data_IF_346017894129
#
_entry.id   IF_346017894129
#
_cell.length_a   1.000
_cell.length_b   1.000
_cell.length_c   1.000
_cell.angle_alpha   90.00
_cell.angle_beta   90.00
_cell.angle_gamma   90.00
#
_symmetry.space_group_name_H-M   'P 1'
#
loop_
_entity.id
_entity.type
_entity.pdbx_description
1 polymer ?
#
# COMPACT_ATOMS: atom_id res chain seq x y z
N UNK A 1 -6.98 -13.41 -41.28
CA UNK A 1 -5.85 -13.36 -40.73
C UNK A 1 -6.21 -13.04 -38.95
N UNK A 2 -7.02 -12.05 -38.49
CA UNK A 2 -8.13 -12.25 -37.40
C UNK A 2 -7.99 -13.12 -36.57
N UNK A 3 -9.02 -13.95 -36.91
CA UNK A 3 -9.60 -15.22 -36.38
C UNK A 3 -8.65 -16.37 -35.79
N UNK A 4 -7.48 -16.51 -36.39
CA UNK A 4 -6.78 -17.32 -36.17
C UNK A 4 -5.84 -17.31 -34.56
N UNK A 5 -5.66 -15.87 -34.77
CA UNK A 5 -4.84 -15.51 -33.46
C UNK A 5 -6.11 -15.76 -32.49
N UNK A 6 -6.92 -15.30 -32.45
CA UNK A 6 -8.32 -15.54 -31.58
C UNK A 6 -8.23 -16.92 -31.13
N UNK A 7 -8.41 -18.04 -32.13
CA UNK A 7 -8.38 -19.50 -31.52
C UNK A 7 -7.25 -20.12 -30.49
N UNK A 8 -5.74 -19.47 -31.06
CA UNK A 8 -5.10 -19.85 -30.73
C UNK A 8 -4.67 -19.12 -29.11
N UNK A 9 -5.43 -17.49 -28.33
CA UNK A 9 -5.45 -16.99 -27.34
C UNK A 9 -6.63 -18.05 -26.69
N UNK A 10 -7.79 -18.36 -27.08
CA UNK A 10 -8.50 -19.28 -26.50
C UNK A 10 -8.26 -20.94 -26.38
N UNK A 11 -7.27 -21.41 -26.78
CA UNK A 11 -7.09 -22.99 -26.53
C UNK A 11 -5.71 -22.67 -25.76
N UNK A 12 -4.88 -21.61 -25.39
CA UNK A 12 -3.82 -21.35 -24.38
C UNK A 12 -4.39 -21.17 -22.98
N UNK A 13 -5.84 -19.87 -23.06
CA UNK A 13 -6.45 -20.01 -22.16
C UNK A 13 -6.82 -21.63 -21.52
N UNK A 14 -7.79 -22.13 -21.88
CA UNK A 14 -8.07 -23.56 -22.01
C UNK A 14 -6.73 -24.73 -21.14
N UNK A 15 -5.70 -24.55 -22.24
CA UNK A 15 -4.74 -25.13 -21.70
C UNK A 15 -4.12 -24.75 -20.43
N UNK A 16 -4.12 -23.36 -19.97
CA UNK A 16 -3.18 -22.92 -18.45
C UNK A 16 -4.61 -23.03 -17.60
N UNK A 17 -5.87 -23.25 -17.92
CA UNK A 17 -6.86 -23.29 -16.87
C UNK A 17 -7.23 -24.50 -16.69
N UNK A 18 -6.87 -25.72 -17.06
CA UNK A 18 -6.99 -26.90 -16.99
C UNK A 18 -5.14 -27.13 -16.36
N UNK A 19 -4.44 -26.78 -16.49
CA UNK A 19 -3.21 -27.13 -15.53
C UNK A 19 -3.13 -26.36 -14.39
N UNK A 20 -3.73 -25.03 -13.98
CA UNK A 20 -3.62 -24.37 -12.90
C UNK A 20 -4.87 -25.39 -12.15
N UNK A 21 -5.94 -26.02 -12.36
CA UNK A 21 -6.99 -26.76 -11.45
C UNK A 21 -6.27 -28.28 -11.47
N UNK A 22 -5.38 -28.66 -12.32
CA UNK A 22 -4.81 -30.21 -12.24
C UNK A 22 -3.63 -29.86 -10.85
N UNK A 23 -2.89 -28.84 -10.54
CA UNK A 23 -1.91 -28.12 -9.98
C UNK A 23 -3.03 -28.19 -8.55
N UNK A 24 -4.12 -27.25 -8.65
CA UNK A 24 -4.64 -27.36 -7.23
C UNK A 24 -5.32 -28.64 -6.79
N UNK A 25 -5.77 -29.44 -7.16
CA UNK A 25 -6.49 -30.44 -6.65
C UNK A 25 -5.24 -31.60 -6.89
N UNK A 26 -4.54 -31.63 -7.27
CA UNK A 26 -3.28 -32.62 -7.20
C UNK A 26 -2.84 -32.18 -5.82
N UNK A 27 -2.46 -30.93 -5.61
CA UNK A 27 -1.68 -30.63 -4.27
C UNK A 27 -2.83 -30.69 -3.54
N UNK A 28 -4.08 -30.85 -3.60
CA UNK A 28 -5.17 -31.30 -2.63
C UNK A 28 -5.06 -32.80 -1.97
N UNK A 29 -5.27 -33.51 -3.33
CA UNK A 29 -5.21 -34.94 -2.99
C UNK A 29 -3.50 -35.38 -2.60
N UNK A 30 -2.55 -34.60 -2.84
CA UNK A 30 -1.07 -35.67 -2.17
C UNK A 30 -1.28 -34.96 -0.85
N UNK A 31 -2.06 -33.88 -0.14
CA UNK A 31 -2.04 -33.49 1.19
C UNK A 31 -2.63 -34.59 1.63
N UNK A 32 -4.21 -34.88 1.58
CA UNK A 32 -5.13 -35.92 2.34
C UNK A 32 -4.24 -37.88 1.76
N UNK A 33 -3.67 -38.08 1.12
CA UNK A 33 -3.09 -39.35 1.11
C UNK A 33 -1.48 -39.28 2.44
N UNK A 34 -1.50 -38.69 3.02
CA UNK A 34 -0.35 -37.48 3.94
C UNK A 34 0.86 -37.44 3.18
N UNK A 35 1.12 -37.40 1.74
CA UNK A 35 2.32 -37.56 1.29
C UNK A 35 2.72 -35.88 0.70
N UNK A 36 1.73 -34.90 1.11
CA UNK A 36 1.91 -33.19 1.44
C UNK A 36 1.84 -32.62 2.58
N UNK A 37 2.48 -31.92 3.46
CA UNK A 37 1.87 -30.99 4.23
C UNK A 37 0.50 -29.88 4.39
N UNK A 38 0.12 -29.84 4.78
CA UNK A 38 -1.34 -29.17 4.52
C UNK A 38 -0.89 -27.60 4.22
N UNK A 39 -0.24 -27.33 4.82
CA UNK A 39 0.58 -25.73 4.98
C UNK A 39 1.16 -25.52 3.44
N UNK A 40 1.76 -26.67 2.83
CA UNK A 40 2.68 -26.63 1.89
C UNK A 40 1.26 -26.70 0.55
N UNK A 41 0.49 -27.27 0.84
CA UNK A 41 -0.74 -27.42 -0.30
C UNK A 41 -1.33 -26.52 0.03
N UNK A 42 -1.55 -25.98 0.64
CA UNK A 42 -2.51 -24.68 0.83
C UNK A 42 -1.80 -23.58 0.38
N UNK A 43 -0.56 -23.80 0.49
CA UNK A 43 0.26 -22.21 -0.27
C UNK A 43 0.36 -22.08 -2.03
N UNK A 44 0.12 -23.89 -2.19
CA UNK A 44 0.43 -24.03 -3.67
C UNK A 44 -0.92 -23.91 -4.23
N UNK A 45 -2.21 -24.06 -3.88
CA UNK A 45 -3.23 -23.53 -4.02
C UNK A 45 -3.44 -22.17 -3.90
N UNK A 46 -3.35 -21.87 -2.87
CA UNK A 46 -3.08 -20.35 -2.96
C UNK A 46 -2.54 -19.27 -4.37
N UNK A 47 -1.23 -19.90 -4.98
CA UNK A 47 -0.61 -19.14 -5.83
C UNK A 47 -1.26 -19.99 -6.92
N UNK A 48 -1.68 -21.11 -6.90
CA UNK A 48 -2.38 -21.28 -7.88
C UNK A 48 -3.62 -20.02 -8.87
N UNK A 49 -4.25 -19.99 -7.05
CA UNK A 49 -5.65 -19.61 -7.71
C UNK A 49 -5.26 -18.15 -8.25
N UNK A 50 -4.38 -17.37 -7.25
CA UNK A 50 -3.86 -16.47 -8.18
C UNK A 50 -3.00 -16.08 -9.02
N UNK A 51 -2.60 -16.73 -9.98
CA UNK A 51 -2.38 -17.00 -10.94
C UNK A 51 -3.27 -17.12 -11.68
N UNK A 52 -4.20 -17.98 -11.41
CA UNK A 52 -5.31 -18.22 -12.72
C UNK A 52 -6.04 -16.88 -12.73
N UNK A 53 -6.50 -16.33 -11.70
CA UNK A 53 -7.06 -14.69 -11.34
C UNK A 53 -6.22 -13.52 -12.07
N UNK A 54 -4.98 -13.75 -12.05
CA UNK A 54 -4.03 -12.50 -12.88
C UNK A 54 -4.37 -13.00 -14.21
N UNK A 55 -4.26 -14.72 -14.84
CA UNK A 55 -4.40 -14.86 -15.90
C UNK A 55 -5.82 -14.47 -16.34
N UNK A 56 -7.31 -14.60 -16.12
CA UNK A 56 -8.43 -14.20 -16.59
C UNK A 56 -8.63 -12.82 -16.56
N UNK A 57 -8.14 -12.21 -15.75
CA UNK A 57 -7.73 -10.59 -15.45
C UNK A 57 -7.42 -9.95 -16.77
N UNK A 58 -5.90 -10.56 -17.00
CA UNK A 58 -5.39 -9.95 -18.28
C UNK A 58 -5.92 -10.45 -19.67
N UNK A 59 -6.21 -11.12 -19.62
CA UNK A 59 -7.73 -11.97 -20.68
C UNK A 59 -9.01 -10.98 -20.57
N UNK A 60 -9.45 -10.94 -19.54
CA UNK A 60 -10.71 -9.86 -19.82
C UNK A 60 -10.08 -8.39 -19.94
N UNK A 61 -9.35 -8.00 -19.60
CA UNK A 61 -9.27 -6.71 -20.44
C UNK A 61 -8.40 -6.85 -21.62
N UNK A 62 -7.86 -7.84 -22.01
CA UNK A 62 -7.45 -7.77 -23.53
C UNK A 62 -9.06 -8.07 -24.25
N UNK A 63 -9.70 -8.66 -24.28
CA UNK A 63 -11.29 -9.09 -24.62
C UNK A 63 -12.29 -8.15 -24.42
N UNK A 64 -12.48 -7.68 -23.24
CA UNK A 64 -13.45 -6.62 -23.40
C UNK A 64 -13.34 -5.42 -23.87
N UNK A 65 -14.52 -5.16 -24.72
CA UNK A 65 -14.76 -4.32 -25.57
C UNK A 65 -14.28 -2.84 -24.90
N UNK A 66 -13.39 -2.67 -24.33
CA UNK A 66 -12.89 -1.56 -23.36
C UNK A 66 -12.20 -0.73 -24.50
N UNK A 67 -13.21 0.76 -24.37
CA UNK A 67 -12.09 1.83 -25.40
C UNK A 67 -10.68 2.27 -24.71
N UNK A 68 -9.61 1.66 -24.39
CA UNK A 68 -8.30 1.23 -23.84
C UNK A 68 -7.81 2.90 -24.70
N UNK A 69 -7.98 3.36 -25.61
CA UNK A 69 -7.36 5.18 -26.16
C UNK A 69 -8.30 5.93 -25.21
N UNK A 70 -9.67 5.84 -25.31
CA UNK A 70 -10.32 7.10 -24.76
C UNK A 70 -10.12 7.08 -23.24
N UNK A 71 -9.68 5.46 -22.71
CA UNK A 71 -9.34 5.75 -20.80
C UNK A 71 -7.47 6.08 -20.93
N UNK A 72 -6.76 5.68 -22.29
CA UNK A 72 -5.81 6.28 -22.40
C UNK A 72 -5.67 8.02 -22.05
N UNK A 73 -6.19 8.63 -23.01
CA UNK A 73 -6.32 9.70 -24.09
C UNK A 73 -5.95 10.84 -22.40
N UNK A 74 -5.25 12.12 -22.84
CA UNK A 74 -4.91 12.93 -21.91
C UNK A 74 -6.11 14.29 -21.69
N UNK A 75 -7.26 13.79 -21.66
CA UNK A 75 -8.62 14.66 -21.93
C UNK A 75 -8.46 15.20 -20.75
N UNK A 76 -9.52 16.84 -20.96
CA UNK A 76 -9.40 17.49 -19.63
C UNK A 76 -10.74 16.78 -18.31
N UNK A 77 -11.83 15.99 -18.92
CA UNK A 77 -12.21 15.20 -17.89
C UNK A 77 -11.57 14.24 -17.44
N UNK A 78 -10.74 13.39 -17.95
CA UNK A 78 -9.50 11.74 -17.52
C UNK A 78 -9.09 12.58 -16.07
N UNK A 79 -8.67 14.02 -16.67
CA UNK A 79 -7.56 14.59 -15.79
C UNK A 79 -8.30 14.92 -14.44
N UNK A 80 -9.70 15.60 -14.54
CA UNK A 80 -10.07 15.76 -13.60
C UNK A 80 -10.95 14.77 -12.99
N UNK A 81 -10.82 13.73 -13.19
CA UNK A 81 -11.76 11.98 -12.49
C UNK A 81 -10.32 11.32 -12.07
N UNK A 82 -9.24 11.65 -12.67
CA UNK A 82 -8.06 11.14 -11.66
C UNK A 82 -7.63 11.90 -10.67
N UNK A 83 -7.39 12.88 -10.80
CA UNK A 83 -7.81 14.22 -9.94
C UNK A 83 -8.31 14.35 -8.04
N UNK A 84 -9.55 13.78 -8.74
CA UNK A 84 -10.06 13.36 -7.75
C UNK A 84 -10.33 12.11 -7.21
N UNK A 85 -10.54 11.28 -8.19
CA UNK A 85 -10.03 9.87 -7.48
C UNK A 85 -8.90 9.46 -6.52
N UNK A 86 -7.74 10.26 -6.82
CA UNK A 86 -6.54 10.74 -6.03
C UNK A 86 -6.61 11.25 -4.47
N UNK A 87 -7.40 12.55 -5.00
CA UNK A 87 -8.30 12.81 -3.56
C UNK A 87 -8.98 11.97 -2.41
N UNK A 88 -9.84 11.29 -3.75
CA UNK A 88 -10.45 10.20 -2.93
C UNK A 88 -9.91 8.86 -2.05
N UNK A 89 -8.69 8.39 -2.89
CA UNK A 89 -7.70 7.60 -2.23
C UNK A 89 -7.19 8.22 -1.30
N UNK A 90 -6.65 9.19 -1.55
CA UNK A 90 -5.94 9.31 -0.17
C UNK A 90 -6.98 9.61 1.35
N UNK A 91 -8.03 10.46 1.29
CA UNK A 91 -8.94 10.28 2.46
C UNK A 91 -9.40 9.35 2.71
N UNK A 92 -9.39 8.32 1.46
CA UNK A 92 -9.91 7.15 2.14
C UNK A 92 -8.99 6.20 2.79
N UNK A 93 -7.74 6.54 2.40
CA UNK A 93 -6.30 5.83 2.80
C UNK A 93 -6.22 6.52 4.87
N UNK A 94 -6.34 7.88 4.79
CA UNK A 94 -6.29 8.49 5.85
C UNK A 94 -7.31 7.88 7.23
N UNK A 95 -8.44 8.21 6.79
CA UNK A 95 -9.39 7.53 7.43
C UNK A 95 -9.54 6.19 7.70
N UNK A 96 -8.85 5.14 7.11
CA UNK A 96 -9.12 3.58 7.20
C UNK A 96 -7.78 3.48 7.96
N UNK A 97 -6.83 3.93 7.75
CA UNK A 97 -5.52 3.70 8.53
C UNK A 97 -5.31 4.39 9.49
N UNK A 98 -5.81 5.72 9.51
CA UNK A 98 -5.22 6.48 10.78
C UNK A 98 -6.63 5.99 11.67
N UNK A 99 -7.81 5.35 11.58
CA UNK A 99 -8.56 4.68 12.43
C UNK A 99 -7.87 3.19 12.96
N UNK A 100 -7.44 2.57 12.42
CA UNK A 100 -7.12 1.51 12.51
C UNK A 100 -5.13 1.61 13.26
N UNK A 101 -4.64 2.49 12.91
CA UNK A 101 -3.11 2.81 13.88
C UNK A 101 -3.50 3.68 14.96
N UNK A 102 -4.49 4.19 15.14
CA UNK A 102 -4.74 4.75 16.36
C UNK A 102 -5.62 3.87 17.61
N UNK A 103 -6.54 2.84 16.93
CA UNK A 103 -7.23 1.73 17.77
C UNK A 103 -6.12 1.17 17.83
N UNK A 104 -4.75 0.33 17.06
CA UNK A 104 -3.78 -0.48 17.85
C UNK A 104 -2.72 0.26 18.97
N UNK A 105 -3.08 2.09 18.90
CA UNK A 105 -2.50 2.28 20.37
C UNK A 105 -3.51 2.34 21.28
N UNK A 106 -4.90 2.44 21.22
CA UNK A 106 -5.92 2.32 21.85
C UNK A 106 -5.97 1.47 22.57
N UNK A 107 -5.32 0.02 22.25
CA UNK A 107 -5.75 -1.42 22.50
C UNK A 107 -4.33 -1.59 23.30
N UNK A 108 -3.32 -0.50 23.30
CA UNK A 108 -2.24 -1.17 23.49
C UNK A 108 -1.01 -2.04 22.47
N UNK A 109 -1.44 -1.87 21.52
CA UNK A 109 -0.60 -3.05 20.62
C UNK A 109 0.46 -2.24 19.73
N UNK A 110 1.04 -0.90 20.33
CA UNK A 110 2.34 -0.39 20.03
C UNK A 110 3.83 -0.31 21.20
N UNK A 111 4.85 0.22 20.57
CA UNK A 111 5.96 -0.69 21.46
C UNK A 111 6.42 0.91 22.04
N UNK A 112 7.72 0.98 22.80
CA UNK A 112 8.00 1.99 23.14
C UNK A 112 9.70 2.64 22.42
N UNK A 113 9.57 1.38 21.97
CA UNK A 113 11.24 1.87 21.00
C UNK A 113 10.92 2.90 20.38
N UNK A 114 10.48 2.87 19.03
CA UNK A 114 10.04 3.04 17.93
C UNK A 114 9.24 4.77 18.34
N UNK A 115 8.20 4.43 18.67
CA UNK A 115 7.12 5.25 18.92
C UNK A 115 7.45 6.17 20.46
N UNK A 116 7.83 5.88 21.32
CA UNK A 116 7.90 6.14 22.42
C UNK A 116 9.31 7.40 22.60
N UNK A 117 10.22 6.78 21.95
CA UNK A 117 11.52 7.86 21.87
C UNK A 117 11.11 8.85 20.48
N UNK A 118 10.44 8.54 19.94
CA UNK A 118 9.88 9.69 19.20
C UNK A 118 8.99 11.00 19.61
N UNK A 119 8.25 10.08 20.39
CA UNK A 119 7.05 11.15 21.68
C UNK A 119 7.84 11.72 22.58
N UNK A 120 9.05 11.26 23.60
CA UNK A 120 9.54 12.22 24.01
C UNK A 120 10.45 13.24 23.38
N UNK A 121 10.74 12.93 22.28
CA UNK A 121 11.88 13.57 21.18
C UNK A 121 11.21 14.91 21.11
N UNK A 122 9.51 14.83 20.32
CA UNK A 122 8.98 15.87 20.05
C UNK A 122 8.86 16.60 21.48
N UNK A 123 8.08 15.85 22.25
CA UNK A 123 7.88 16.93 23.51
C UNK A 123 8.80 17.17 24.23
N UNK A 124 9.77 17.01 24.53
CA UNK A 124 11.42 17.87 24.70
C UNK A 124 11.59 19.07 23.99
N UNK A 125 11.47 18.49 22.91
CA UNK A 125 11.54 19.89 21.78
C UNK A 125 10.77 21.07 22.01
N UNK A 126 9.11 20.89 22.42
CA UNK A 126 8.25 21.96 22.27
C UNK A 126 8.35 22.11 23.51
N UNK A 127 9.15 21.54 24.68
CA UNK A 127 9.48 22.17 25.97
C UNK A 127 10.96 22.58 26.24
N UNK A 128 11.45 23.20 25.14
CA UNK A 128 12.63 23.91 25.63
C UNK A 128 13.97 23.43 25.46
N UNK A 129 14.01 21.90 25.64
CA UNK A 129 14.99 20.61 26.08
C UNK A 129 14.72 20.04 24.17
N UNK A 130 16.23 21.02 23.28
CA UNK A 130 15.75 20.42 22.37
C UNK A 130 16.66 19.09 21.81
N UNK A 131 15.81 17.94 21.28
CA UNK A 131 16.35 17.14 20.72
C UNK A 131 16.86 16.33 21.97
N UNK A 132 16.58 16.64 23.15
CA UNK A 132 16.71 15.92 24.44
C UNK A 132 15.99 14.41 24.34
N UNK A 133 16.62 13.27 24.96
CA UNK A 133 15.58 11.98 25.59
C UNK A 133 16.52 11.28 26.83
N UNK A 134 15.96 10.40 27.56
CA UNK A 134 16.30 10.09 28.30
C UNK A 134 16.43 8.03 27.59
N UNK A 135 16.08 8.25 26.33
CA UNK A 135 15.92 6.69 25.99
C UNK A 135 16.92 7.13 25.40
N UNK A 136 17.74 5.69 24.95
CA UNK A 136 18.65 5.26 23.88
C UNK A 136 19.96 6.46 24.05
N UNK A 137 19.63 8.09 23.91
CA UNK A 137 21.30 8.34 23.67
C UNK A 137 20.68 10.20 24.28
N UNK A 138 21.57 11.09 25.06
CA UNK A 138 20.98 11.93 26.07
C UNK A 138 20.73 13.18 24.97
N UNK A 139 21.30 13.13 23.62
CA UNK A 139 20.93 14.14 22.63
C UNK A 139 20.63 13.68 21.30
N UNK A 140 19.57 13.51 20.61
CA UNK A 140 19.24 12.84 19.31
C UNK A 140 20.34 13.31 18.40
N UNK A 141 20.47 14.35 18.26
CA UNK A 141 21.09 15.29 17.43
C UNK A 141 22.75 14.28 16.70
N UNK A 142 23.05 13.80 17.89
CA UNK A 142 24.45 13.07 17.90
C UNK A 142 24.36 11.42 17.56
N UNK A 143 22.88 10.90 16.97
CA UNK A 143 22.77 10.18 16.47
C UNK A 143 21.75 10.10 15.01
N UNK A 144 20.75 10.84 15.23
CA UNK A 144 20.15 11.09 13.60
C UNK A 144 19.32 11.95 13.43
N UNK A 145 19.55 13.09 12.36
CA UNK A 145 19.10 14.39 12.72
C UNK A 145 17.49 14.21 11.53
N UNK A 146 16.83 14.42 12.61
CA UNK A 146 15.32 14.55 12.24
C UNK A 146 14.52 15.66 12.12
N UNK A 147 14.77 16.42 11.00
CA UNK A 147 14.55 18.27 10.97
C UNK A 147 13.15 18.48 11.38
N UNK A 148 11.94 17.45 11.02
CA UNK A 148 10.90 17.34 11.04
C UNK A 148 10.23 17.51 12.77
N UNK A 149 11.15 17.06 13.65
CA UNK A 149 10.59 16.97 15.33
C UNK A 149 9.88 18.69 15.44
N UNK A 150 10.74 19.77 14.69
CA UNK A 150 10.78 21.09 15.03
C UNK A 150 9.33 21.44 14.65
N UNK A 151 8.55 20.88 13.13
CA UNK A 151 7.82 21.18 12.52
C UNK A 151 6.35 20.30 13.81
N UNK A 152 6.50 19.38 14.12
CA UNK A 152 5.68 18.91 15.08
C UNK A 152 5.20 19.45 16.71
N UNK A 153 6.69 20.20 17.44
CA UNK A 153 7.21 20.82 18.59
C UNK A 153 5.51 21.19 19.18
N UNK A 154 5.10 22.32 17.98
CA UNK A 154 4.05 22.83 18.77
C UNK A 154 2.59 22.37 18.72
N UNK A 155 2.42 21.18 17.95
CA UNK A 155 1.08 20.23 18.41
C UNK A 155 1.39 20.02 19.76
N UNK A 156 2.22 19.29 20.40
CA UNK A 156 2.22 19.58 21.89
C UNK A 156 2.27 20.23 22.90
N UNK A 157 2.07 21.49 22.79
CA UNK A 157 1.44 22.46 23.38
C UNK A 157 -0.45 22.21 23.38
N UNK A 158 -0.54 22.21 21.89
CA UNK A 158 -2.00 21.79 22.49
C UNK A 158 -2.49 20.71 22.80
N UNK A 159 -1.50 19.50 22.75
CA UNK A 159 -2.18 18.45 23.70
C UNK A 159 -0.64 17.58 23.33
N UNK A 160 -0.01 16.82 24.28
CA UNK A 160 0.60 16.11 24.48
C UNK A 160 0.70 14.50 24.05
N UNK A 161 0.84 14.62 22.94
CA UNK A 161 0.11 13.17 22.39
C UNK A 161 0.27 12.58 21.18
N UNK A 162 0.99 11.15 21.20
CA UNK A 162 1.56 10.03 20.14
C UNK A 162 0.48 10.61 19.02
N UNK A 163 -0.54 10.43 19.32
CA UNK A 163 -1.74 10.63 17.67
C UNK A 163 -1.46 11.47 16.71
N UNK A 164 -0.66 12.77 17.47
CA UNK A 164 -0.25 13.55 16.34
C UNK A 164 1.18 13.02 15.49
N UNK A 165 1.63 11.68 15.93
CA UNK A 165 3.20 11.21 15.45
C UNK A 165 2.18 10.32 14.24
N UNK A 166 1.35 9.31 14.60
CA UNK A 166 0.59 8.57 14.45
C UNK A 166 -0.48 8.83 12.69
N UNK A 167 -0.58 10.53 13.09
CA UNK A 167 -1.33 11.05 12.49
C UNK A 167 -1.02 11.28 11.29
N UNK A 168 0.84 11.91 11.60
CA UNK A 168 1.67 12.42 10.51
C UNK A 168 1.95 11.54 9.60
N UNK A 169 2.75 10.76 10.12
CA UNK A 169 2.77 9.07 9.22
C UNK A 169 1.58 8.79 8.37
N UNK A 170 0.49 8.29 8.61
CA UNK A 170 -0.61 8.09 7.77
C UNK A 170 -0.78 9.08 6.97
N UNK A 171 -0.78 10.22 7.33
CA UNK A 171 -0.60 11.22 6.34
C UNK A 171 0.34 11.28 5.47
N UNK A 172 1.89 11.59 6.02
CA UNK A 172 2.59 11.51 4.99
C UNK A 172 2.75 10.27 3.84
N UNK A 173 2.30 9.13 4.53
CA UNK A 173 2.81 8.06 3.76
C UNK A 173 1.50 8.09 2.74
N UNK A 174 0.01 8.75 2.99
CA UNK A 174 -1.22 8.99 1.92
C UNK A 174 -0.64 9.49 0.64
N UNK A 175 0.11 10.66 1.42
CA UNK A 175 0.52 12.04 0.12
C UNK A 175 1.31 11.40 -0.77
N UNK A 176 2.24 10.73 -0.49
CA UNK A 176 3.27 9.59 -1.70
C UNK A 176 2.36 8.99 -3.19
N UNK A 177 0.74 9.10 -2.75
CA UNK A 177 0.32 8.79 -3.92
C UNK A 177 0.13 10.15 -4.94
N UNK A 178 0.68 11.28 -4.54
CA UNK A 178 0.08 12.64 -4.80
C UNK A 178 1.27 12.54 -6.33
N UNK A 179 2.85 12.42 -5.55
CA UNK A 179 3.78 12.66 -6.79
C UNK A 179 3.97 11.47 -7.74
N UNK A 180 3.54 9.49 -7.40
CA UNK A 180 3.38 9.17 -7.74
C UNK A 180 2.49 9.05 -9.12
N UNK A 181 0.96 9.81 -8.75
CA UNK A 181 0.04 10.20 -9.69
C UNK A 181 1.11 11.28 -10.53
N UNK A 182 1.60 12.15 -10.24
CA UNK A 182 1.95 12.85 -11.16
C UNK A 182 2.89 12.36 -12.22
N UNK A 183 4.21 11.63 -11.54
CA UNK A 183 5.00 11.24 -12.27
C UNK A 183 4.53 10.54 -13.74
N UNK A 184 3.63 9.01 -13.07
CA UNK A 184 3.01 8.22 -13.67
C UNK A 184 2.56 8.45 -15.02
N UNK A 185 1.43 10.00 -15.13
CA UNK A 185 0.34 10.46 -15.67
C UNK A 185 1.84 10.92 -16.53
N UNK A 186 2.86 11.94 -16.10
CA UNK A 186 3.65 12.48 -16.94
C UNK A 186 4.71 11.32 -18.12
N UNK A 187 4.97 10.19 -17.41
CA UNK A 187 5.73 8.90 -18.05
C UNK A 187 4.72 8.29 -19.10
N UNK A 188 3.49 8.31 -19.09
CA UNK A 188 2.38 7.24 -19.55
C UNK A 188 1.67 7.65 -20.43
N UNK A 189 1.57 9.03 -20.25
CA UNK A 189 0.76 9.76 -20.84
C UNK A 189 -0.89 9.96 -20.53
N UNK A 190 -1.18 9.36 -19.53
CA UNK A 190 -2.97 9.07 -19.41
C UNK A 190 -2.91 9.52 -17.98
N UNK A 191 -3.43 10.13 -17.57
CA UNK A 191 -4.01 10.81 -16.23
C UNK A 191 -5.02 9.21 -15.62
N UNK A 192 -5.51 8.24 -15.82
CA UNK A 192 -6.03 7.43 -15.62
C UNK A 192 -5.03 6.02 -15.60
N UNK A 193 -4.52 6.05 -16.08
CA UNK A 193 -3.08 5.05 -15.56
C UNK A 193 -2.07 5.74 -14.27
N UNK A 194 -1.89 6.96 -14.01
CA UNK A 194 -1.65 7.76 -13.52
C UNK A 194 -2.24 7.37 -12.01
N UNK A 195 -3.49 7.65 -11.84
CA UNK A 195 -4.66 7.51 -11.00
C UNK A 195 -4.41 5.55 -10.48
N UNK A 196 -4.37 4.67 -11.19
CA UNK A 196 -3.91 3.51 -11.02
C UNK A 196 -2.81 3.30 -10.52
N UNK A 197 -1.75 4.32 -10.99
CA UNK A 197 -0.14 3.73 -9.76
C UNK A 197 -0.74 4.30 -8.76
N UNK A 198 -1.05 5.66 -8.33
CA UNK A 198 -1.51 6.01 -6.84
C UNK A 198 -2.04 5.25 -6.77
N UNK A 199 -3.36 4.47 -6.76
CA UNK A 199 -4.08 3.46 -6.13
C UNK A 199 -3.37 2.40 -5.84
N UNK A 200 -2.30 1.62 -6.54
CA UNK A 200 -1.82 0.53 -6.70
C UNK A 200 -0.60 0.99 -5.20
N UNK A 201 0.00 2.10 -4.91
CA UNK A 201 1.06 2.06 -4.10
C UNK A 201 0.37 2.42 -2.51
N UNK A 202 -1.09 3.05 -2.59
CA UNK A 202 -1.81 3.19 -1.36
C UNK A 202 -2.39 1.93 -1.26
N UNK A 203 -2.49 0.76 -2.01
CA UNK A 203 -2.65 -1.00 -1.59
C UNK A 203 -1.69 -1.61 -1.72
N UNK A 204 -0.20 -1.15 -1.72
CA UNK A 204 1.37 -1.92 -1.85
C UNK A 204 1.08 -2.17 0.08
N UNK A 205 0.91 -3.67 0.20
CA UNK A 205 0.88 -4.27 1.50
C UNK A 205 2.07 -3.46 2.85
N UNK A 206 3.47 -3.11 2.01
CA UNK A 206 4.62 -2.75 2.25
C UNK A 206 4.05 -1.54 3.50
N UNK A 207 3.44 -0.40 2.16
CA UNK A 207 2.59 0.87 2.66
C UNK A 207 1.83 0.85 3.76
N UNK A 208 1.31 0.00 3.93
CA UNK A 208 0.02 -0.47 5.08
C UNK A 208 0.84 -1.31 6.33
N UNK A 209 1.73 -1.42 6.00
CA UNK A 209 2.30 -2.50 7.30
C UNK A 209 3.35 -1.18 8.13
N UNK A 210 4.44 -0.63 6.90
CA UNK A 210 4.82 0.77 7.87
C UNK A 210 3.65 1.66 8.15
N UNK A 211 2.56 1.93 7.79
CA UNK A 211 1.80 2.54 8.59
C UNK A 211 1.13 1.58 10.00
N UNK A 212 0.74 0.38 9.90
CA UNK A 212 0.14 -0.37 11.14
C UNK A 212 1.58 -0.33 12.04
N UNK A 213 2.85 -0.06 11.39
CA UNK A 213 3.65 0.09 12.41
C UNK A 213 3.98 1.10 13.67
N UNK A 214 5.04 1.00 14.55
CA UNK A 214 5.09 2.45 15.62
C UNK A 214 6.06 3.42 14.49
N UNK A 215 5.76 4.70 15.12
CA UNK A 215 5.99 5.70 14.57
C UNK A 215 7.55 5.88 14.31
N UNK A 216 7.92 5.81 13.07
CA UNK A 216 9.66 5.96 12.57
C UNK A 216 9.51 7.26 11.46
N UNK A 217 10.80 7.67 11.34
CA UNK A 217 10.88 8.69 10.52
C UNK A 217 11.45 8.31 8.60
#
# INVERSE_FOLDING_TARGET
>A
MMKIYRLRGVLLVVILTILFFLVSTGAGWFSQQGMMPDHVATRLQLTAWLGLITLYLTLALRWLPLNWQGLLDDTAVNQRIAQIGVGILVLTYILIFGFLTFRRHATFNSATYDLGIQDQLVWNTAHGRFYATSLEVKNYLGDHFKPLVILLAPLYWITPSVYWLLAFQTIALSLGAIPLYKLAKRRLHSPLAGLIVAFVYLLYPSVGAVNLFDFHW
#
